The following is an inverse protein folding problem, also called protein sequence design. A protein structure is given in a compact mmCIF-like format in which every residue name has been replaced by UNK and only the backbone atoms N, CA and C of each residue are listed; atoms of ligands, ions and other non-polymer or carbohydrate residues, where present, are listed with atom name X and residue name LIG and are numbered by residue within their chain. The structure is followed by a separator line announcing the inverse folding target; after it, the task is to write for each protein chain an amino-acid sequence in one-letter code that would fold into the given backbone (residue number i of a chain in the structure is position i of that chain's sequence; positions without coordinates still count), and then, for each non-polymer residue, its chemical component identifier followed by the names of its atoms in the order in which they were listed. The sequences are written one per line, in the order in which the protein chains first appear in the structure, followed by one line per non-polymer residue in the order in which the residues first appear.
data_IF_414426405551
#
_entry.id   IF_414426405551
#
_cell.length_a   1.000
_cell.length_b   1.000
_cell.length_c   1.000
_cell.angle_alpha   90.00
_cell.angle_beta   90.00
_cell.angle_gamma   90.00
#
_symmetry.space_group_name_H-M   'P 1'
#
loop_
_entity.id
_entity.type
_entity.pdbx_description
1 polymer ?
#
# COMPACT_ATOMS: atom_id res chain seq x y z
N UNK A 1 -5.62 13.38 11.66
CA UNK A 1 -4.90 11.85 11.55
C UNK A 1 -5.24 11.47 10.46
N UNK A 2 -4.62 11.58 9.55
CA UNK A 2 -5.27 10.11 8.75
C UNK A 2 -4.00 9.44 8.83
N UNK A 3 -4.43 7.79 9.23
CA UNK A 3 -3.48 6.45 9.31
C UNK A 3 -3.20 6.42 7.59
N UNK A 4 -2.21 6.51 7.26
CA UNK A 4 -2.26 5.75 5.73
C UNK A 4 -1.51 4.48 6.43
N UNK A 5 -1.87 3.46 5.66
CA UNK A 5 -1.29 2.16 6.05
C UNK A 5 -0.65 2.09 4.50
N UNK A 6 0.44 2.41 4.25
CA UNK A 6 1.32 1.82 3.53
C UNK A 6 1.40 0.28 3.59
N UNK A 7 0.69 -0.34 2.30
CA UNK A 7 1.07 -1.59 2.29
C UNK A 7 2.55 -1.86 1.01
N UNK A 8 3.34 -1.81 1.62
CA UNK A 8 4.40 -2.56 1.48
C UNK A 8 4.44 -3.78 0.68
N UNK A 9 4.12 -3.91 -0.56
CA UNK A 9 4.31 -4.66 -1.35
C UNK A 9 5.74 -5.06 -1.85
N UNK A 10 6.93 -5.66 -1.64
CA UNK A 10 7.88 -5.95 -2.14
C UNK A 10 8.10 -7.03 -2.98
N UNK A 11 8.05 -7.00 -4.25
CA UNK A 11 8.26 -7.98 -5.08
C UNK A 11 9.82 -7.80 -5.61
N UNK A 12 10.81 -8.58 -4.74
CA UNK A 12 12.16 -8.97 -4.96
C UNK A 12 12.36 -10.07 -6.45
N UNK A 13 12.42 -9.20 -7.14
CA UNK A 13 13.09 -10.29 -8.75
C UNK A 13 14.51 -10.24 -7.85
N UNK A 14 14.89 -11.23 -8.05
CA UNK A 14 15.81 -12.71 -7.10
C UNK A 14 17.01 -12.03 -8.30
N UNK A 15 18.00 -11.09 -8.49
CA UNK A 15 19.13 -11.82 -8.62
C UNK A 15 20.09 -11.85 -7.79
N UNK A 16 20.32 -13.38 -7.71
CA UNK A 16 21.26 -14.43 -6.35
C UNK A 16 22.41 -13.55 -6.89
N UNK A 17 22.85 -12.95 -5.57
CA UNK A 17 24.91 -12.76 -5.59
C UNK A 17 24.26 -13.35 -4.00
N UNK A 18 25.57 -14.64 -4.20
CA UNK A 18 25.62 -15.55 -3.15
C UNK A 18 26.21 -14.89 -1.97
N UNK A 19 25.58 -14.23 -0.83
CA UNK A 19 26.38 -13.83 0.04
C UNK A 19 27.33 -14.72 1.02
N UNK A 20 28.47 -14.93 1.05
CA UNK A 20 29.02 -15.76 1.97
C UNK A 20 28.26 -16.24 3.78
N UNK A 21 27.42 -17.14 3.78
CA UNK A 21 27.13 -17.20 5.02
C UNK A 21 25.88 -16.60 5.04
N UNK A 22 24.44 -16.72 4.27
CA UNK A 22 22.72 -16.37 4.17
C UNK A 22 22.64 -16.41 5.66
N UNK A 23 23.13 -16.47 6.69
CA UNK A 23 22.70 -16.08 8.15
C UNK A 23 22.61 -14.89 8.87
N UNK A 24 21.78 -14.38 9.34
CA UNK A 24 21.25 -13.33 10.27
C UNK A 24 21.19 -14.00 11.33
N UNK A 25 22.27 -13.65 12.52
CA UNK A 25 21.99 -13.99 14.03
C UNK A 25 21.32 -12.31 15.05
N UNK A 26 20.36 -13.32 15.88
CA UNK A 26 20.10 -12.25 16.60
C UNK A 26 19.56 -12.49 18.19
N UNK A 27 20.44 -11.61 18.44
CA UNK A 27 20.46 -11.80 20.36
C UNK A 27 19.38 -10.99 20.69
N UNK A 28 18.61 -10.96 21.67
CA UNK A 28 17.44 -9.94 22.74
C UNK A 28 17.53 -10.12 23.80
N UNK A 29 17.60 -8.96 24.49
CA UNK A 29 17.45 -8.93 25.62
C UNK A 29 16.25 -7.81 25.87
N UNK A 30 15.33 -8.08 25.74
CA UNK A 30 14.08 -7.21 25.87
C UNK A 30 13.14 -7.78 27.31
N UNK A 31 12.92 -6.99 28.06
CA UNK A 31 12.94 -7.12 29.24
C UNK A 31 10.75 -6.96 29.35
N UNK A 32 10.23 -6.83 28.25
CA UNK A 32 8.36 -6.48 28.06
C UNK A 32 8.17 -7.50 27.15
N UNK A 33 9.42 -8.78 26.26
CA UNK A 33 9.14 -9.54 25.64
C UNK A 33 8.71 -10.91 26.66
N UNK A 34 7.89 -12.15 26.20
CA UNK A 34 7.81 -13.06 26.95
C UNK A 34 8.61 -14.15 26.43
N UNK A 35 7.97 -15.34 26.65
CA UNK A 35 9.28 -16.45 26.29
C UNK A 35 8.88 -16.58 24.78
N UNK A 36 8.70 -16.19 23.88
CA UNK A 36 8.19 -16.40 22.19
C UNK A 36 8.07 -15.18 21.79
N UNK A 37 8.94 -14.90 20.26
CA UNK A 37 9.07 -13.99 19.37
C UNK A 37 8.49 -14.56 17.97
N UNK A 38 8.27 -13.95 17.17
CA UNK A 38 7.56 -14.90 15.89
C UNK A 38 8.27 -13.40 15.08
N UNK A 39 8.94 -13.64 13.90
CA UNK A 39 10.02 -13.38 12.71
C UNK A 39 8.91 -13.38 11.70
N UNK A 40 8.99 -12.49 11.59
CA UNK A 40 7.73 -12.11 9.78
C UNK A 40 8.86 -11.38 8.57
N UNK A 41 9.17 -11.77 7.69
CA UNK A 41 9.95 -11.21 6.91
C UNK A 41 8.87 -11.14 4.89
N UNK A 42 9.22 -10.58 4.63
CA UNK A 42 8.77 -10.18 3.28
C UNK A 42 7.26 -10.48 3.25
N UNK A 43 6.75 -9.59 4.03
CA UNK A 43 4.89 -9.82 4.17
C UNK A 43 4.64 -8.90 2.90
N UNK A 44 4.32 -9.67 1.84
CA UNK A 44 3.24 -10.22 0.80
C UNK A 44 1.95 -10.70 0.81
N UNK A 45 1.11 -9.99 -0.06
CA UNK A 45 -0.31 -10.72 0.10
C UNK A 45 -0.14 -11.98 0.51
N UNK A 46 0.77 -13.10 -0.64
CA UNK A 46 1.17 -13.98 -0.99
C UNK A 46 2.05 -14.99 -0.37
N UNK A 47 2.87 -14.21 0.36
CA UNK A 47 4.41 -15.15 0.43
C UNK A 47 4.53 -14.25 2.05
N UNK A 48 4.27 -14.93 2.90
CA UNK A 48 5.12 -14.26 4.76
C UNK A 48 5.66 -15.63 4.80
N UNK A 49 7.08 -15.20 4.79
CA UNK A 49 7.87 -16.32 5.72
C UNK A 49 7.70 -16.09 7.06
N UNK A 50 6.80 -16.87 8.12
CA UNK A 50 6.88 -16.62 9.11
C UNK A 50 7.57 -18.02 10.21
N UNK A 51 8.45 -17.19 10.96
CA UNK A 51 9.12 -18.57 12.36
C UNK A 51 9.06 -18.19 13.62
N UNK A 52 9.00 -18.66 14.56
CA UNK A 52 8.60 -18.78 15.79
C UNK A 52 9.53 -18.88 16.29
N UNK A 53 10.18 -18.53 17.45
CA UNK A 53 11.62 -18.60 18.07
C UNK A 53 11.29 -18.36 20.03
N UNK A 54 11.89 -19.53 20.39
CA UNK A 54 11.41 -19.66 21.80
C UNK A 54 12.37 -18.97 22.79
N UNK A 55 12.91 -18.37 23.64
CA UNK A 55 13.36 -17.60 24.34
C UNK A 55 12.73 -17.91 26.12
N UNK A 56 13.52 -17.23 26.83
CA UNK A 56 13.02 -16.91 28.16
C UNK A 56 13.08 -15.59 28.32
N UNK A 57 12.14 -15.02 29.36
CA UNK A 57 11.80 -14.02 29.62
C UNK A 57 12.62 -12.77 28.84
N UNK A 58 12.39 -12.58 27.70
CA UNK A 58 12.62 -11.76 26.72
C UNK A 58 14.05 -11.64 26.11
N UNK A 59 14.94 -13.01 26.93
CA UNK A 59 16.21 -13.12 26.32
C UNK A 59 15.91 -14.18 25.17
N UNK A 60 16.52 -14.10 23.86
CA UNK A 60 16.76 -15.07 22.89
C UNK A 60 18.24 -14.53 22.05
N UNK A 61 18.31 -16.18 21.12
CA UNK A 61 19.67 -15.82 20.82
C UNK A 61 19.29 -17.50 19.70
N UNK A 62 19.25 -17.08 18.38
CA UNK A 62 18.74 -17.67 17.42
C UNK A 62 19.07 -16.75 15.58
N UNK A 63 19.22 -18.07 14.95
CA UNK A 63 19.78 -17.69 13.63
C UNK A 63 18.33 -17.77 12.36
N UNK A 64 18.59 -16.84 11.27
CA UNK A 64 17.94 -17.01 10.41
C UNK A 64 18.22 -17.22 9.36
N UNK A 65 18.04 -17.98 7.93
CA UNK A 65 18.55 -17.85 7.07
C UNK A 65 17.68 -16.99 5.82
N UNK A 66 18.41 -15.78 5.25
CA UNK A 66 17.80 -14.88 4.54
C UNK A 66 18.82 -15.25 3.12
N UNK A 67 18.01 -15.42 2.27
CA UNK A 67 18.80 -14.89 0.96
C UNK A 67 19.20 -13.36 0.61
N UNK A 68 18.81 -12.56 1.15
CA UNK A 68 19.01 -11.47 0.36
C UNK A 68 18.29 -10.23 1.75
N UNK A 69 18.84 -9.01 2.05
CA UNK A 69 18.66 -8.08 2.70
C UNK A 69 17.17 -7.91 2.46
N UNK A 70 16.69 -7.47 3.94
CA UNK A 70 15.30 -7.16 3.78
C UNK A 70 14.44 -6.77 4.81
N UNK A 71 13.58 -6.27 5.55
CA UNK A 71 12.86 -5.59 6.51
C UNK A 71 12.41 -6.70 7.44
N UNK A 72 12.55 -6.85 8.45
CA UNK A 72 11.89 -7.79 9.50
C UNK A 72 10.97 -7.56 10.44
N UNK A 73 9.84 -7.82 11.00
CA UNK A 73 9.12 -7.96 12.04
C UNK A 73 9.48 -8.99 13.10
N UNK A 74 10.35 -8.76 14.19
CA UNK A 74 9.71 -9.47 15.61
C UNK A 74 8.44 -8.87 16.48
N UNK A 75 7.61 -10.02 16.57
CA UNK A 75 6.44 -9.86 16.77
C UNK A 75 6.29 -10.63 18.19
N UNK A 76 5.86 -10.06 19.40
CA UNK A 76 4.81 -11.32 20.07
C UNK A 76 3.75 -11.89 19.72
N UNK A 77 3.84 -12.96 19.98
CA UNK A 77 2.33 -13.71 19.27
C UNK A 77 1.14 -12.94 19.54
N UNK A 78 0.93 -12.44 20.96
CA UNK A 78 -0.18 -11.60 21.14
C UNK A 78 -0.59 -10.35 19.82
N UNK A 79 0.48 -9.96 18.97
CA UNK A 79 0.35 -8.88 18.40
C UNK A 79 -0.34 -9.33 17.20
N UNK A 80 -0.09 -10.49 17.21
CA UNK A 80 -0.87 -11.04 15.91
C UNK A 80 -2.45 -11.48 16.04
N UNK A 81 -2.99 -11.40 17.41
CA UNK A 81 -4.26 -11.61 17.97
C UNK A 81 -5.04 -10.15 17.55
N UNK A 82 -4.42 -9.40 17.65
CA UNK A 82 -4.79 -8.09 17.80
C UNK A 82 -4.57 -6.97 19.90
N UNK A 83 -3.61 -7.68 20.18
CA UNK A 83 -3.77 -8.19 21.70
C UNK A 83 -2.46 -6.63 21.85
N UNK A 84 -2.44 -5.67 22.46
CA UNK A 84 -0.87 -5.14 23.21
C UNK A 84 0.44 -6.00 23.08
N UNK A 85 1.05 -6.02 22.55
CA UNK A 85 2.09 -6.57 22.15
C UNK A 85 3.68 -5.82 22.01
N UNK A 86 4.86 -6.11 22.25
CA UNK A 86 5.89 -5.67 21.17
C UNK A 86 6.07 -6.13 19.84
N UNK A 87 6.43 -4.88 19.30
CA UNK A 87 6.62 -5.20 17.61
C UNK A 87 8.08 -4.43 17.54
N UNK A 88 8.77 -5.01 16.94
CA UNK A 88 10.46 -4.65 16.52
C UNK A 88 10.40 -4.64 15.10
N UNK A 89 10.82 -3.44 14.19
CA UNK A 89 11.33 -3.61 12.96
C UNK A 89 12.53 -3.21 12.77
N UNK A 90 13.41 -4.40 11.93
CA UNK A 90 14.88 -4.00 12.09
C UNK A 90 14.87 -4.78 11.11
N UNK A 91 16.31 -4.01 10.34
CA UNK A 91 17.05 -4.20 8.99
C UNK A 91 17.21 -5.68 9.18
N UNK A 92 17.38 -6.83 8.18
CA UNK A 92 17.84 -8.12 8.53
C UNK A 92 18.43 -8.70 7.41
N UNK A 93 20.00 -8.06 7.74
CA UNK A 93 21.23 -8.46 7.10
C UNK A 93 21.41 -9.63 6.50
N UNK A 94 22.00 -10.60 5.53
CA UNK A 94 22.29 -11.85 6.06
C UNK A 94 23.99 -11.98 6.17
N UNK A 95 24.66 -12.87 6.77
CA UNK A 95 25.76 -12.61 7.21
C UNK A 95 26.10 -11.83 8.69
N UNK A 96 25.18 -10.71 9.25
CA UNK A 96 25.26 -10.31 10.01
C UNK A 96 24.70 -10.47 11.53
N UNK A 97 25.31 -10.17 12.64
CA UNK A 97 24.91 -9.84 14.18
C UNK A 97 24.14 -8.40 14.01
N UNK A 98 22.68 -8.69 15.15
CA UNK A 98 21.89 -7.70 15.40
C UNK A 98 21.44 -8.54 16.86
N UNK A 99 21.70 -7.06 18.00
CA UNK A 99 21.40 -7.17 19.15
C UNK A 99 20.44 -5.83 19.51
N UNK A 100 19.38 -6.21 19.88
CA UNK A 100 18.34 -6.07 20.42
C UNK A 100 18.18 -5.78 22.13
N UNK A 101 17.81 -4.53 22.63
CA UNK A 101 17.93 -4.13 24.19
C UNK A 101 16.71 -3.78 24.32
N UNK A 102 15.67 -3.82 25.33
CA UNK A 102 14.33 -2.89 26.01
C UNK A 102 14.11 -3.01 27.24
N UNK A 103 14.33 -1.88 27.66
CA UNK A 103 13.80 -2.35 29.25
C UNK A 103 12.17 -1.59 29.42
N UNK A 104 11.41 -1.18 28.16
CA UNK A 104 10.22 -1.12 28.38
C UNK A 104 9.59 -1.24 26.89
N UNK A 105 8.24 -1.18 26.43
CA UNK A 105 7.67 -1.03 25.12
C UNK A 105 7.55 -0.11 24.76
N UNK A 106 8.05 1.38 24.60
CA UNK A 106 7.99 2.60 23.82
C UNK A 106 9.46 2.21 23.38
N UNK A 107 10.68 2.01 23.40
CA UNK A 107 11.87 1.90 22.85
C UNK A 107 12.70 0.52 22.90
N UNK A 108 13.20 0.88 22.15
CA UNK A 108 14.05 -0.29 21.68
C UNK A 108 15.89 0.00 21.16
N UNK A 109 16.47 -0.53 21.73
CA UNK A 109 18.11 -0.48 20.82
C UNK A 109 18.01 -1.38 20.06
N UNK A 110 18.93 -0.34 18.86
CA UNK A 110 19.48 -1.73 18.01
C UNK A 110 20.91 -1.81 17.90
N UNK A 111 22.00 -2.63 18.21
CA UNK A 111 23.14 -2.93 18.07
C UNK A 111 23.79 -3.96 17.18
N UNK A 112 24.93 -4.01 16.97
CA UNK A 112 25.88 -5.60 16.67
C UNK A 112 27.44 -5.38 15.26
N UNK A 113 27.00 -5.72 14.59
CA UNK A 113 28.21 -5.96 13.14
C UNK A 113 27.98 -4.34 13.11
N UNK A 114 29.35 -4.09 12.35
CA UNK A 114 29.39 -2.65 11.61
C UNK A 114 27.84 -2.40 11.01
N UNK A 115 27.15 -2.12 10.45
CA UNK A 115 26.44 -2.43 9.65
C UNK A 115 25.17 -2.04 10.82
N UNK A 116 24.88 -2.27 11.65
CA UNK A 116 24.00 -2.39 12.70
C UNK A 116 24.16 -1.19 13.99
N UNK A 117 25.64 -0.83 14.12
CA UNK A 117 26.60 0.07 14.51
C UNK A 117 25.84 1.51 13.65
N UNK A 118 26.38 1.34 12.71
CA UNK A 118 26.12 2.68 11.23
C UNK A 118 24.69 3.00 11.40
N UNK A 119 24.21 2.12 11.32
CA UNK A 119 21.87 2.20 11.66
C UNK A 119 21.85 2.74 12.77
N UNK A 120 22.34 2.80 13.78
CA UNK A 120 21.88 3.21 15.09
C UNK A 120 22.37 4.74 15.06
N UNK A 121 23.73 4.89 14.93
CA UNK A 121 23.82 5.96 15.01
C UNK A 121 23.17 7.27 14.13
N UNK A 122 21.98 6.68 12.97
CA UNK A 122 21.55 7.38 12.01
C UNK A 122 19.94 6.79 12.47
N UNK A 123 19.84 6.37 13.29
CA UNK A 123 18.22 5.96 13.70
C UNK A 123 18.43 7.43 15.16
N UNK A 124 19.49 7.48 15.81
CA UNK A 124 18.98 8.49 16.92
C UNK A 124 18.88 9.57 16.31
N UNK A 125 19.70 10.21 15.09
CA UNK A 125 19.75 11.28 14.21
C UNK A 125 18.19 11.26 14.22
N UNK A 126 17.84 10.48 13.55
CA UNK A 126 16.42 10.42 12.56
C UNK A 126 14.69 10.80 14.00
N UNK A 127 15.25 9.51 14.79
CA UNK A 127 13.93 9.76 15.96
C UNK A 127 14.24 11.25 16.65
N UNK A 128 15.30 11.66 16.88
CA UNK A 128 15.39 13.22 17.43
C UNK A 128 14.96 14.13 16.26
N UNK A 129 15.05 14.07 14.68
CA UNK A 129 14.18 14.88 14.21
C UNK A 129 12.67 14.85 14.15
N UNK A 130 12.16 13.41 14.31
CA UNK A 130 11.18 13.23 14.43
C UNK A 130 10.21 13.81 15.65
N UNK A 131 11.05 13.73 16.36
CA UNK A 131 10.52 14.27 18.49
C UNK A 131 10.50 15.94 18.19
N UNK A 132 11.35 16.27 17.24
CA UNK A 132 11.71 17.84 16.84
C UNK A 132 10.53 18.11 16.11
N UNK A 133 9.51 17.80 15.18
CA UNK A 133 8.82 17.53 14.18
C UNK A 133 9.95 17.87 13.01
N UNK A 134 10.91 17.59 12.88
CA UNK A 134 11.50 17.91 11.67
C UNK A 134 11.01 17.14 10.60
N UNK A 135 11.61 17.60 9.29
CA UNK A 135 11.19 16.54 7.89
C UNK A 135 12.43 15.32 8.35
N UNK A 136 11.69 14.21 8.28
CA UNK A 136 12.87 12.93 8.38
C UNK A 136 12.94 12.43 7.11
N UNK A 137 12.52 13.16 6.01
CA UNK A 137 13.65 12.81 4.45
C UNK A 137 14.41 13.52 4.15
N UNK A 138 14.36 14.53 4.40
CA UNK A 138 15.56 15.74 4.71
C UNK A 138 17.25 15.01 5.46
N UNK A 139 16.77 14.20 6.49
CA UNK A 139 16.96 14.55 7.83
C UNK A 139 18.25 13.19 7.37
N UNK A 140 17.40 12.01 6.86
CA UNK A 140 18.13 10.71 5.91
C UNK A 140 18.82 11.28 5.09
N UNK A 141 18.43 12.31 3.88
CA UNK A 141 19.03 13.18 2.99
C UNK A 141 20.71 13.58 3.73
N UNK A 142 20.46 14.25 4.71
CA UNK A 142 22.06 14.98 5.26
C UNK A 142 22.87 13.66 5.65
N UNK A 143 22.72 12.77 6.56
CA UNK A 143 23.24 11.37 7.02
C UNK A 143 23.55 10.71 5.68
N UNK A 144 22.59 10.72 4.96
CA UNK A 144 23.77 10.35 3.99
C UNK A 144 24.65 10.62 2.87
N UNK A 145 24.83 11.97 2.26
CA UNK A 145 25.36 13.34 1.92
C UNK A 145 26.67 13.12 2.96
N UNK A 146 26.42 12.70 4.40
CA UNK A 146 27.57 13.13 5.28
C UNK A 146 28.07 11.49 5.38
N UNK A 147 27.63 10.41 5.23
CA UNK A 147 28.04 8.88 5.06
C UNK A 147 27.88 8.35 3.60
N UNK A 148 28.70 8.88 2.91
CA UNK A 148 28.50 7.98 1.64
C UNK A 148 28.76 6.70 1.27
N UNK A 149 30.19 5.99 1.99
CA UNK A 149 30.75 5.45 2.71
C UNK A 149 29.33 4.37 3.31
N UNK A 150 28.78 4.93 4.54
CA UNK A 150 28.56 3.72 5.35
C UNK A 150 27.18 2.74 4.27
N UNK A 151 27.28 1.52 4.41
CA UNK A 151 26.23 0.62 3.95
C UNK A 151 24.90 0.75 4.46
N UNK A 152 24.48 0.92 5.74
CA UNK A 152 22.94 1.40 6.20
C UNK A 152 22.75 2.36 5.11
N UNK A 153 23.66 3.54 5.01
CA UNK A 153 23.01 5.09 3.87
C UNK A 153 22.26 4.43 3.10
N UNK A 154 22.80 2.97 2.23
CA UNK A 154 21.41 2.23 0.94
C UNK A 154 20.06 1.99 1.59
N UNK A 155 20.39 1.25 2.96
CA UNK A 155 19.46 0.84 3.57
C UNK A 155 18.38 1.62 3.49
N UNK A 156 18.67 2.80 4.26
CA UNK A 156 18.01 4.13 5.06
C UNK A 156 17.15 4.95 3.75
N UNK A 157 17.85 4.82 2.40
CA UNK A 157 16.77 5.10 1.12
C UNK A 157 15.19 4.37 1.18
N UNK A 158 15.39 3.36 1.57
CA UNK A 158 14.15 2.84 2.09
C UNK A 158 13.18 3.49 3.00
N UNK A 159 13.40 4.56 3.45
CA UNK A 159 12.69 5.21 4.67
C UNK A 159 12.53 6.45 3.97
N UNK A 160 13.38 6.79 3.12
CA UNK A 160 12.61 7.91 2.53
C UNK A 160 11.55 8.01 1.72
N UNK A 161 10.55 9.26 2.00
CA UNK A 161 8.84 9.50 1.42
C UNK A 161 8.80 10.39 0.01
N UNK A 162 10.07 10.73 -0.77
CA UNK A 162 10.05 11.51 -1.85
C UNK A 162 11.35 10.56 -2.54
N UNK A 163 10.25 10.36 -4.00
CA UNK A 163 11.14 9.88 -4.64
C UNK A 163 12.42 10.53 -5.46
N UNK A 164 12.23 11.35 -5.63
CA UNK A 164 13.16 12.29 -6.36
C UNK A 164 14.56 12.68 -5.63
N UNK A 165 14.24 12.72 -4.34
CA UNK A 165 15.11 12.73 -2.91
C UNK A 165 15.43 11.35 -2.94
N UNK A 166 14.84 10.33 -2.96
CA UNK A 166 15.53 8.58 -3.05
C UNK A 166 16.63 8.84 -3.83
N UNK A 167 16.19 9.13 -4.84
CA UNK A 167 17.26 8.96 -6.69
C UNK A 167 18.26 9.83 -6.75
N UNK A 168 18.37 11.14 -6.19
CA UNK A 168 19.80 12.10 -5.45
C UNK A 168 20.43 11.48 -4.46
N UNK A 169 19.75 10.93 -3.52
CA UNK A 169 20.53 10.10 -2.20
C UNK A 169 21.41 8.76 -3.28
N UNK A 170 20.08 8.39 -3.83
CA UNK A 170 21.74 6.97 -4.67
C UNK A 170 22.78 7.56 -5.17
N UNK A 171 22.69 8.32 -5.95
CA UNK A 171 23.36 9.37 -6.76
C UNK A 171 24.80 9.81 -5.50
N UNK A 172 24.44 9.72 -4.41
CA UNK A 172 25.20 10.33 -3.55
C UNK A 172 26.46 8.78 -2.75
N UNK A 173 26.03 7.52 -2.76
CA UNK A 173 26.70 6.42 -2.48
C UNK A 173 27.81 6.74 -3.35
N UNK A 174 29.08 6.14 -2.57
CA UNK A 174 30.50 5.31 -3.18
C UNK A 174 29.63 4.30 -3.97
N UNK A 175 30.28 3.85 -4.76
CA UNK A 175 30.02 2.56 -6.04
C UNK A 175 30.06 1.51 -5.60
N UNK A 176 30.71 1.39 -4.60
CA UNK A 176 30.64 -0.23 -3.86
C UNK A 176 29.51 -0.47 -2.65
N UNK A 177 29.01 0.73 -2.12
CA UNK A 177 28.01 0.85 -1.45
C UNK A 177 26.65 0.54 -2.52
N UNK A 178 26.72 1.59 -3.59
CA UNK A 178 25.41 2.01 -4.27
C UNK A 178 25.42 0.44 -5.05
N UNK A 179 25.94 0.21 -5.33
CA UNK A 179 26.26 -1.59 -6.32
C UNK A 179 26.40 -2.62 -5.46
N UNK A 180 26.27 -2.26 -4.01
CA UNK A 180 26.62 -3.16 -3.29
C UNK A 180 24.98 -4.22 -3.08
N UNK A 181 25.33 -5.37 -1.69
CA UNK A 181 24.05 -6.01 -1.33
C UNK A 181 22.75 -5.47 -1.03
N UNK A 182 22.63 -3.84 -0.99
CA UNK A 182 21.32 -3.25 -0.32
C UNK A 182 20.81 -3.05 -1.54
N UNK A 183 21.80 -3.10 -2.74
CA UNK A 183 20.70 -2.43 -4.26
C UNK A 183 19.45 -2.75 -4.74
N UNK A 184 19.24 -4.25 -4.61
CA UNK A 184 18.10 -4.80 -4.85
C UNK A 184 16.91 -3.90 -3.86
N UNK A 185 17.16 -3.44 -2.06
CA UNK A 185 16.14 -3.45 -1.52
C UNK A 185 15.50 -1.81 -1.95
N UNK A 186 16.72 -0.95 -2.53
CA UNK A 186 16.27 0.48 -3.05
C UNK A 186 15.60 0.48 -4.26
N UNK A 187 16.55 -0.08 -4.88
CA UNK A 187 16.19 -0.18 -6.44
C UNK A 187 14.69 -0.62 -6.72
N UNK A 188 14.69 -1.86 -5.99
CA UNK A 188 13.28 -2.45 -6.12
C UNK A 188 12.20 -1.47 -5.78
N UNK A 189 12.13 -0.74 -5.21
CA UNK A 189 11.38 0.57 -4.36
C UNK A 189 11.30 1.13 -5.13
N UNK A 190 12.32 2.19 -5.63
CA UNK A 190 12.10 3.01 -6.67
C UNK A 190 11.25 2.21 -8.03
N UNK A 191 11.82 1.45 -8.31
CA UNK A 191 11.41 1.00 -9.70
C UNK A 191 9.50 0.52 -9.60
N UNK A 192 8.96 0.23 -7.92
CA UNK A 192 8.07 -0.35 -8.03
C UNK A 192 7.03 1.23 -8.00
N UNK A 193 7.75 2.36 -7.11
CA UNK A 193 7.28 3.36 -6.86
C UNK A 193 7.06 4.35 -8.21
N UNK A 194 7.78 3.74 -9.13
CA UNK A 194 7.94 4.92 -10.62
C UNK A 194 6.95 4.11 -11.59
N UNK A 195 6.72 2.73 -11.63
CA UNK A 195 5.34 1.70 -11.90
C UNK A 195 3.84 2.18 -11.80
N UNK A 196 3.97 2.53 -10.00
CA UNK A 196 2.45 3.00 -9.94
C UNK A 196 2.71 4.39 -10.23
N UNK A 197 3.63 5.74 -10.19
CA UNK A 197 3.19 6.88 -10.53
C UNK A 197 2.78 6.88 -12.13
N UNK A 198 3.59 6.23 -12.85
CA UNK A 198 3.38 5.94 -14.61
C UNK A 198 1.83 5.48 -14.19
N UNK A 199 1.46 4.48 -13.95
CA UNK A 199 0.16 3.85 -13.94
C UNK A 199 -1.19 5.25 -13.52
N UNK A 200 -0.55 5.56 -12.43
CA UNK A 200 -1.51 6.30 -12.04
C UNK A 200 -1.64 7.78 -13.14
N UNK A 201 -0.54 8.25 -13.71
CA UNK A 201 -0.61 9.16 -14.29
C UNK A 201 -1.47 8.57 -15.80
N UNK A 202 -1.30 7.27 -16.01
CA UNK A 202 -1.71 6.60 -17.66
C UNK A 202 -3.26 6.98 -16.90
N UNK A 203 -3.95 6.48 -15.73
CA UNK A 203 -5.16 6.29 -15.33
C UNK A 203 -6.03 7.57 -15.44
N UNK A 204 -5.24 9.04 -15.05
CA UNK A 204 -5.75 10.23 -14.88
C UNK A 204 -5.63 10.60 -16.35
N UNK A 205 -4.48 10.16 -17.37
CA UNK A 205 -5.43 10.53 -18.97
C UNK A 205 -6.20 9.81 -19.30
N UNK A 206 -7.04 8.70 -18.93
CA UNK A 206 -8.28 7.55 -19.24
C UNK A 206 -9.51 8.55 -18.58
N UNK A 207 -9.23 9.17 -17.55
CA UNK A 207 -9.98 9.61 -16.32
C UNK A 207 -10.16 11.15 -16.88
N UNK A 208 -9.60 11.70 -17.64
CA UNK A 208 -9.99 13.50 -17.56
C UNK A 208 -10.99 14.08 -17.84
N UNK A 209 -11.73 15.03 -17.55
CA UNK A 209 -12.58 15.86 -18.02
C UNK A 209 -12.54 15.97 -19.08
N UNK A 210 -13.52 16.20 -20.05
CA UNK A 210 -13.91 16.00 -21.63
C UNK A 210 -13.53 15.09 -22.48
N UNK A 211 -12.78 14.02 -21.84
CA UNK A 211 -13.22 12.25 -23.20
C UNK A 211 -14.11 11.85 -22.77
N UNK A 212 -14.39 11.71 -24.42
CA UNK A 212 -15.29 10.58 -24.22
C UNK A 212 -14.99 8.93 -23.46
N UNK A 213 -15.99 8.65 -22.67
CA UNK A 213 -16.03 7.51 -21.54
C UNK A 213 -16.08 5.76 -22.88
N UNK A 214 -15.22 5.45 -22.65
CA UNK A 214 -15.68 3.93 -23.48
C UNK A 214 -16.25 3.34 -23.14
N UNK A 215 -17.47 2.83 -24.28
CA UNK A 215 -18.19 2.42 -24.34
C UNK A 215 -18.15 0.36 -24.13
N UNK A 216 -18.88 -0.17 -23.71
CA UNK A 216 -18.92 -1.32 -23.35
C UNK A 216 -20.21 -1.92 -23.19
N UNK A 217 -21.05 -3.06 -22.99
CA UNK A 217 -21.78 -3.99 -22.91
C UNK A 217 -21.26 -4.94 -21.90
N UNK A 218 -22.20 -4.94 -20.91
CA UNK A 218 -22.43 -6.06 -19.58
C UNK A 218 -23.52 -6.56 -19.61
N UNK A 219 -23.37 -7.43 -18.82
CA UNK A 219 -24.76 -8.11 -18.67
C UNK A 219 -25.40 -7.40 -17.09
N UNK A 220 -26.67 -7.11 -17.19
CA UNK A 220 -27.70 -6.66 -16.04
C UNK A 220 -27.47 -7.84 -15.23
N UNK A 221 -28.50 -7.90 -13.96
CA UNK A 221 -29.03 -8.33 -13.00
C UNK A 221 -30.22 -9.67 -13.65
N UNK A 222 -30.24 -9.50 -14.66
CA UNK A 222 -31.32 -10.66 -15.42
C UNK A 222 -30.58 -11.48 -16.83
N UNK A 223 -29.01 -11.59 -16.90
CA UNK A 223 -28.73 -11.73 -17.72
C UNK A 223 -28.54 -11.13 -19.00
N UNK A 224 -29.22 -9.58 -19.20
CA UNK A 224 -29.60 -9.10 -20.42
C UNK A 224 -28.52 -8.08 -20.59
N UNK A 225 -27.77 -8.06 -21.75
CA UNK A 225 -27.02 -7.30 -22.04
C UNK A 225 -27.16 -5.54 -22.52
N UNK A 226 -26.96 -5.01 -21.34
CA UNK A 226 -26.71 -3.41 -21.05
C UNK A 226 -25.59 -2.66 -21.35
N UNK A 227 -25.75 -1.78 -22.75
CA UNK A 227 -24.58 -0.83 -23.28
C UNK A 227 -24.74 0.24 -22.71
N UNK A 228 -23.59 1.00 -22.36
CA UNK A 228 -23.34 2.13 -21.39
C UNK A 228 -23.72 3.40 -22.21
N UNK A 229 -23.60 3.36 -23.94
CA UNK A 229 -24.10 4.27 -24.87
C UNK A 229 -25.35 4.03 -24.67
N UNK A 230 -26.35 3.19 -24.43
CA UNK A 230 -27.92 3.37 -24.48
C UNK A 230 -28.31 4.28 -23.25
N UNK A 231 -27.30 4.47 -22.04
CA UNK A 231 -27.77 5.88 -21.10
C UNK A 231 -27.22 7.40 -22.11
N UNK A 232 -26.81 6.94 -23.01
CA UNK A 232 -26.65 8.82 -23.39
C UNK A 232 -28.17 9.61 -23.20
N UNK A 233 -27.72 11.07 -23.76
CA UNK A 233 -28.79 11.94 -23.35
C UNK A 233 -29.22 11.87 -21.62
N UNK A 234 -28.70 11.75 -20.64
CA UNK A 234 -28.60 12.14 -19.23
C UNK A 234 -27.27 11.82 -18.34
N UNK A 235 -27.36 12.54 -17.67
CA UNK A 235 -26.41 12.14 -16.49
C UNK A 235 -26.01 10.36 -16.33
N UNK A 236 -24.83 9.93 -16.37
CA UNK A 236 -24.78 8.60 -15.58
C UNK A 236 -23.10 8.89 -15.13
N UNK A 237 -23.62 7.97 -13.56
CA UNK A 237 -22.27 8.09 -12.61
C UNK A 237 -22.06 6.24 -12.81
N UNK A 238 -21.35 6.07 -13.40
CA UNK A 238 -20.42 4.72 -12.64
C UNK A 238 -19.81 4.81 -12.00
N UNK A 239 -20.78 4.05 -10.87
CA UNK A 239 -19.81 3.09 -9.62
C UNK A 239 -19.12 2.15 -9.76
N UNK A 240 -17.56 1.77 -9.77
CA UNK A 240 -16.77 0.87 -9.55
C UNK A 240 -17.17 0.46 -8.00
N UNK A 241 -17.39 -0.78 -8.01
CA UNK A 241 -17.70 -1.60 -6.44
C UNK A 241 -17.54 -2.98 -6.00
N UNK A 242 -17.21 -3.57 -5.55
CA UNK A 242 -17.55 -5.20 -4.92
C UNK A 242 -17.83 -5.17 -3.85
N UNK A 243 -18.39 -6.38 -3.49
CA UNK A 243 -19.45 -6.77 -1.92
C UNK A 243 -18.02 -6.93 -0.94
N UNK A 244 -17.02 -7.33 -1.41
CA UNK A 244 -16.08 -6.95 -0.30
C UNK A 244 -15.14 -6.07 0.05
N UNK A 245 -15.44 -4.42 -0.81
CA UNK A 245 -15.10 -3.61 -0.72
C UNK A 245 -16.24 -2.49 0.95
N UNK A 246 -15.39 -2.71 1.90
CA UNK A 246 -15.75 -1.96 3.12
C UNK A 246 -16.36 -0.20 2.76
N UNK A 247 -15.53 0.23 2.09
CA UNK A 247 -15.73 1.46 1.80
C UNK A 247 -16.80 1.80 1.28
N UNK A 248 -17.26 0.91 -0.05
CA UNK A 248 -18.34 0.92 -1.23
C UNK A 248 -19.16 0.81 -0.41
N UNK A 249 -19.65 -0.12 0.49
CA UNK A 249 -20.81 -0.22 1.47
C UNK A 249 -21.16 1.07 1.73
N UNK A 250 -20.08 1.54 2.75
CA UNK A 250 -20.36 2.31 3.52
C UNK A 250 -20.63 3.50 3.41
N UNK A 251 -20.45 4.07 1.72
CA UNK A 251 -21.13 5.38 0.68
C UNK A 251 -22.20 5.04 0.76
N UNK A 252 -23.25 3.80 0.52
CA UNK A 252 -24.67 3.00 0.28
C UNK A 252 -25.45 4.09 0.33
N UNK A 253 -25.43 4.42 2.02
CA UNK A 253 -26.80 5.16 2.41
C UNK A 253 -27.09 6.45 1.81
N UNK A 254 -25.76 7.31 1.77
CA UNK A 254 -26.26 8.63 1.17
C UNK A 254 -25.92 8.38 -0.47
N UNK A 255 -25.65 7.48 -0.89
CA UNK A 255 -25.78 7.20 -2.32
C UNK A 255 -27.39 7.22 -2.69
N UNK A 256 -28.13 6.54 -1.84
CA UNK A 256 -29.18 5.66 -1.87
C UNK A 256 -30.32 7.73 -1.72
N UNK A 257 -29.86 8.55 -0.62
CA UNK A 257 -30.36 9.57 -0.51
C UNK A 257 -30.43 10.41 -1.65
N UNK A 258 -29.35 10.58 -1.78
CA UNK A 258 -28.91 12.07 -3.52
C UNK A 258 -29.90 11.48 -4.63
N UNK A 259 -29.25 9.95 -4.66
CA UNK A 259 -30.24 9.07 -5.81
C UNK A 259 -31.98 9.65 -5.95
N UNK A 260 -32.54 9.65 -4.21
CA UNK A 260 -33.87 9.93 -4.10
C UNK A 260 -33.73 11.82 -4.43
N UNK A 261 -33.13 12.43 -4.00
CA UNK A 261 -32.91 13.59 -3.95
C UNK A 261 -33.14 14.12 -5.14
N UNK A 262 -31.98 13.42 -6.15
CA UNK A 262 -32.03 14.33 -7.60
C UNK A 262 -32.80 13.09 -8.63
N UNK A 263 -33.96 12.27 -8.04
CA UNK A 263 -34.50 11.68 -8.98
C UNK A 263 -34.80 12.00 -10.51
N UNK A 264 -33.79 11.13 -11.05
CA UNK A 264 -33.87 11.44 -13.02
C UNK A 264 -33.14 12.54 -13.48
N UNK A 265 -32.45 13.47 -12.72
CA UNK A 265 -31.83 14.21 -13.01
C UNK A 265 -30.53 13.31 -13.48
N UNK A 266 -30.37 12.22 -12.98
CA UNK A 266 -28.83 11.12 -13.23
C UNK A 266 -29.51 9.96 -13.28
N UNK A 267 -28.46 8.69 -13.86
CA UNK A 267 -28.73 7.17 -13.78
C UNK A 267 -27.49 7.07 -12.96
N UNK A 268 -27.45 5.89 -12.25
CA UNK A 268 -26.30 5.10 -11.56
C UNK A 268 -26.14 3.92 -12.27
N UNK A 269 -25.00 3.42 -12.56
CA UNK A 269 -24.63 2.28 -13.14
C UNK A 269 -23.57 1.72 -12.11
N UNK A 270 -23.80 1.16 -11.39
CA UNK A 270 -23.03 -0.05 -10.85
C UNK A 270 -22.50 -1.38 -10.87
N UNK A 271 -21.36 -1.03 -11.56
CA UNK A 271 -20.16 -2.01 -11.88
C UNK A 271 -20.04 -2.84 -11.26
N UNK A 272 -20.31 -3.94 -10.83
CA UNK A 272 -19.24 -4.71 -10.07
C UNK A 272 -17.96 -5.71 -10.13
N UNK A 273 -16.89 -5.52 -9.30
CA UNK A 273 -15.81 -5.62 -9.57
C UNK A 273 -15.42 -6.63 -8.36
N UNK A 274 -14.15 -8.18 -9.33
CA UNK A 274 -13.96 -8.74 -8.52
C UNK A 274 -14.47 -9.97 -8.04
N UNK A 275 -15.34 -9.82 -7.56
CA UNK A 275 -16.68 -10.62 -7.14
C UNK A 275 -17.10 -11.84 -7.83
N UNK A 276 -17.63 -12.75 -7.82
CA UNK A 276 -18.48 -13.72 -8.25
C UNK A 276 -19.81 -13.17 -8.52
N UNK A 277 -20.28 -13.78 -9.92
CA UNK A 277 -22.09 -13.22 -10.10
C UNK A 277 -22.97 -13.55 -9.15
N UNK A 278 -22.76 -14.54 -7.95
CA UNK A 278 -23.50 -14.83 -7.24
C UNK A 278 -23.84 -14.03 -6.08
N UNK A 279 -22.28 -13.48 -5.40
CA UNK A 279 -22.02 -12.46 -4.66
C UNK A 279 -22.53 -10.98 -4.80
N UNK A 280 -21.79 -10.75 -6.34
CA UNK A 280 -22.69 -9.66 -6.55
C UNK A 280 -24.23 -9.06 -6.38
N UNK A 281 -25.05 -10.29 -6.58
CA UNK A 281 -26.38 -10.46 -6.84
C UNK A 281 -26.65 -10.03 -5.73
N UNK A 282 -26.15 -11.26 -4.66
CA UNK A 282 -26.50 -11.32 -3.00
C UNK A 282 -26.36 -9.79 -2.45
N UNK A 283 -25.09 -9.39 -2.90
CA UNK A 283 -24.98 -8.02 -2.18
C UNK A 283 -26.11 -6.72 -2.67
N UNK A 284 -26.33 -6.94 -3.71
CA UNK A 284 -27.02 -5.74 -4.93
C UNK A 284 -28.53 -5.90 -3.79
N UNK A 285 -29.13 -7.34 -3.26
CA UNK A 285 -30.39 -7.59 -2.71
C UNK A 285 -29.97 -7.40 -1.48
N UNK A 286 -29.04 -7.38 -0.89
CA UNK A 286 -28.89 -7.50 0.76
C UNK A 286 -28.57 -6.05 1.06
N UNK A 287 -28.36 -5.19 0.13
CA UNK A 287 -28.26 -3.57 0.24
C UNK A 287 -29.33 -2.89 -0.42
N UNK A 288 -30.44 -3.41 -0.94
CA UNK A 288 -31.46 -3.04 -1.76
C UNK A 288 -31.39 -2.04 -2.85
N UNK A 289 -29.95 -2.23 -3.27
CA UNK A 289 -29.81 -1.12 -4.43
C UNK A 289 -30.54 -0.78 -5.57
N UNK A 290 -31.16 0.58 -5.83
CA UNK A 290 -32.40 1.12 -6.68
C UNK A 290 -31.66 1.17 -7.84
N UNK A 291 -30.49 1.38 -8.52
CA UNK A 291 -30.21 1.57 -9.54
C UNK A 291 -29.89 0.68 -10.48
N UNK A 292 -29.08 1.19 -11.58
CA UNK A 292 -28.87 -0.19 -12.74
C UNK A 292 -27.54 -1.07 -11.72
N UNK A 293 -27.43 -2.14 -12.31
CA UNK A 293 -26.38 -2.94 -12.41
C UNK A 293 -25.79 -3.55 -13.36
N UNK A 294 -24.73 -4.06 -13.38
CA UNK A 294 -23.38 -4.76 -14.53
C UNK A 294 -22.75 -5.49 -13.98
N UNK A 295 -23.18 -6.86 -14.15
CA UNK A 295 -21.76 -8.16 -14.00
C UNK A 295 -20.64 -7.71 -14.60
N UNK A 296 -19.29 -7.47 -14.04
CA UNK A 296 -17.93 -7.34 -14.74
C UNK A 296 -17.13 -8.32 -14.79
N UNK A 297 -17.11 -9.37 -15.64
CA UNK A 297 -16.25 -10.61 -14.90
C UNK A 297 -14.77 -10.33 -15.52
N UNK A 298 -14.26 -11.09 -14.82
CA UNK A 298 -12.40 -10.82 -15.09
C UNK A 298 -12.00 -11.06 -16.55
N UNK A 299 -13.01 -11.42 -17.48
CA UNK A 299 -12.37 -11.21 -19.07
C UNK A 299 -12.45 -10.04 -19.41
N UNK A 300 -13.03 -9.03 -18.75
CA UNK A 300 -13.92 -7.75 -19.58
C UNK A 300 -12.49 -6.58 -19.21
N UNK A 301 -12.10 -5.67 -20.15
CA UNK A 301 -11.47 -5.01 -20.44
C UNK A 301 -11.37 -3.58 -19.35
N UNK A 302 -13.37 -3.29 -18.86
CA UNK A 302 -13.61 -1.95 -18.70
C UNK A 302 -12.60 -1.60 -17.09
N UNK A 303 -12.35 -2.43 -16.33
CA UNK A 303 -11.29 -1.30 -15.29
C UNK A 303 -9.76 -1.29 -16.31
N UNK A 304 -9.28 -1.83 -16.96
CA UNK A 304 -8.51 -1.48 -17.51
C UNK A 304 -8.57 -0.11 -18.51
N UNK A 305 -9.86 -0.12 -19.75
CA UNK A 305 -9.60 0.89 -20.44
C UNK A 305 -10.51 2.39 -19.88
N UNK A 306 -11.17 2.10 -18.11
CA UNK A 306 -11.00 3.13 -17.49
C UNK A 306 -10.22 3.47 -16.62
N UNK A 307 -9.22 2.84 -16.43
CA UNK A 307 -7.75 2.98 -15.62
C UNK A 307 -7.82 2.91 -14.36
N UNK A 308 -9.10 2.02 -14.01
CA UNK A 308 -9.20 1.70 -12.56
C UNK A 308 -8.75 1.10 -11.82
N UNK A 309 -7.92 2.00 -10.29
CA UNK A 309 -6.49 1.30 -10.08
C UNK A 309 -6.87 0.98 -8.20
N UNK A 310 -8.18 1.54 -8.03
CA UNK A 310 -9.07 1.65 -6.41
C UNK A 310 -10.51 1.20 -5.80
N UNK A 311 -11.10 1.41 -5.28
CA UNK A 311 -12.76 1.66 -5.30
C UNK A 311 -12.84 1.84 -3.95
N UNK A 312 -14.09 2.63 -3.53
CA UNK A 312 -14.71 3.08 -4.68
C UNK A 312 -14.38 3.78 -5.67
N UNK A 313 -14.14 3.29 -7.18
CA UNK A 313 -14.16 4.75 -7.92
C UNK A 313 -15.60 5.41 -8.31
N UNK A 314 -15.60 7.13 -8.60
CA UNK A 314 -17.29 7.64 -9.13
C UNK A 314 -16.66 7.65 -10.49
N UNK A 315 -16.99 7.78 -11.81
CA UNK A 315 -16.68 8.53 -12.93
C UNK A 315 -18.30 9.47 -13.22
N UNK A 316 -18.72 10.23 -13.35
CA UNK A 316 -19.57 10.85 -13.43
C UNK A 316 -19.44 11.31 -15.60
N UNK A 317 -20.53 11.08 -16.29
CA UNK A 317 -20.82 10.96 -17.45
C UNK A 317 -21.33 12.10 -17.73
N UNK A 318 -21.11 13.40 -18.71
CA UNK A 318 -21.96 13.91 -18.90
C UNK A 318 -23.41 13.35 -20.55
N UNK A 319 -24.33 13.92 -20.37
CA UNK A 319 -25.20 13.51 -21.90
C UNK A 319 -24.75 13.57 -22.73
N UNK A 320 -23.94 13.80 -23.12
CA UNK A 320 -22.82 13.97 -24.61
C UNK A 320 -21.68 12.56 -24.28
N UNK A 321 -21.75 12.14 -22.97
CA UNK A 321 -21.05 10.54 -23.18
C UNK A 321 -19.74 11.02 -22.52
N UNK A 322 -19.34 12.41 -22.87
CA UNK A 322 -18.57 12.76 -22.01
C UNK A 322 -17.77 12.65 -20.53
N UNK A 323 -16.39 12.48 -20.27
CA UNK A 323 -16.24 12.43 -18.57
C UNK A 323 -16.39 13.50 -18.65
N UNK A 324 -17.24 14.04 -17.29
CA UNK A 324 -16.85 14.92 -16.35
C UNK A 324 -16.12 15.51 -15.06
N UNK A 325 -16.20 14.42 -14.44
CA UNK A 325 -15.20 14.32 -13.11
C UNK A 325 -15.33 12.66 -12.87
N UNK A 326 -13.71 12.38 -12.49
CA UNK A 326 -13.78 11.06 -11.74
C UNK A 326 -13.29 11.49 -10.18
N UNK A 327 -13.81 10.96 -9.28
CA UNK A 327 -13.61 10.44 -7.83
C UNK A 327 -13.61 9.72 -7.08
N UNK A 328 -11.68 9.20 -7.19
CA UNK A 328 -11.62 7.79 -5.90
C UNK A 328 -12.03 7.95 -5.04
N UNK A 329 -11.88 6.95 -4.09
CA UNK A 329 -12.63 6.77 -2.45
C UNK A 329 -13.85 6.98 -2.47
N UNK A 330 -14.38 6.94 -0.86
CA UNK A 330 -15.27 7.85 -0.49
C UNK A 330 -14.96 9.42 -0.02
N UNK A 331 -15.58 9.92 -1.12
CA UNK A 331 -15.35 11.62 -0.72
C UNK A 331 -16.28 12.63 -0.97
N UNK A 332 -17.02 13.52 0.31
CA UNK A 332 -17.90 14.17 0.18
C UNK A 332 -17.75 15.24 -0.85
N UNK A 333 -16.44 15.20 -1.55
CA UNK A 333 -16.38 16.03 -2.73
C UNK A 333 -17.51 15.94 -3.99
N UNK A 334 -18.06 14.78 -4.29
CA UNK A 334 -18.80 13.63 -4.77
C UNK A 334 -20.24 14.40 -4.96
N UNK A 335 -20.48 14.27 -3.47
CA UNK A 335 -21.89 14.69 -3.19
C UNK A 335 -21.78 16.17 -3.92
N UNK A 336 -21.00 17.14 -2.83
CA UNK A 336 -21.03 18.52 -3.38
C UNK A 336 -21.29 18.69 -4.57
N UNK A 337 -20.49 17.74 -5.78
CA UNK A 337 -20.82 18.19 -7.08
C UNK A 337 -21.86 17.58 -7.44
N UNK A 338 -22.44 16.75 -6.97
CA UNK A 338 -24.01 16.61 -7.18
C UNK A 338 -24.80 17.47 -7.10
N UNK A 339 -24.41 18.25 -5.98
CA UNK A 339 -25.22 19.47 -5.70
C UNK A 339 -25.34 21.00 -6.52
N UNK A 340 -24.08 21.07 -7.15
CA UNK A 340 -23.57 21.80 -7.89
C UNK A 340 -24.19 21.00 -9.68
N UNK A 341 -24.38 20.29 -9.83
CA UNK A 341 -24.47 19.85 -11.03
C UNK A 341 -25.90 20.06 -11.26
N UNK A 342 -26.84 19.47 -10.32
CA UNK A 342 -28.27 19.34 -10.03
C UNK A 342 -29.31 20.09 -9.24
N UNK A 343 -28.85 21.39 -8.52
CA UNK A 343 -29.26 22.40 -8.03
C UNK A 343 -30.53 23.18 -8.84
#
# INVERSE_FOLDING_TARGET
MKKFLLSLALMAAALIVQAEDGKLRVKMNCKPVGDSIVALLNVTEDHEVRKSFAGKQGVFDFEIDLPNPASMYLVEPAALRGEPASVFVIPAIPGEEVRLTAEDRTRYDIDGSKFYSQFHEADIIVENAQKEGKDVTQTIYDFIKAHPDYECSAYLITYMRDVEKMKEAVTLLKPDVRDGRMKPLYQGMLDQIEAEMKAEEEAAKKQAAGIEAPDFTLNDLNGKPLKLSSLRGKYVILDFWGSWCGWCIKGIPQMKEYYTKYAGKFEILGIDCNDTEQKWKDAVAKHELPWLHVYNPKTSSVLTDYGIQGFPTKIIIGPDGKIVKTIVGEDPAFYTLLDELFK
#
